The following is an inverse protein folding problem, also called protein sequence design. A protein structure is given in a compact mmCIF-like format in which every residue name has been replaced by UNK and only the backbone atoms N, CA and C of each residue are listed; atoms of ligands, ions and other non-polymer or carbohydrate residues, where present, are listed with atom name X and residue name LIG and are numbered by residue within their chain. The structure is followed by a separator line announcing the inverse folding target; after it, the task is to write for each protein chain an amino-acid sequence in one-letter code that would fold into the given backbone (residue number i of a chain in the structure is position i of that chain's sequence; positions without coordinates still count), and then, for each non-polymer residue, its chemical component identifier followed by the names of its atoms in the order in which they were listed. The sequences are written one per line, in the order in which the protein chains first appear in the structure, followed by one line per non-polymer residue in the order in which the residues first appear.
data_IF_656255764241
#
_entry.id   IF_656255764241
#
_cell.length_a   1.000
_cell.length_b   1.000
_cell.length_c   1.000
_cell.angle_alpha   90.00
_cell.angle_beta   90.00
_cell.angle_gamma   90.00
#
_symmetry.space_group_name_H-M   'P 1'
#
loop_
_entity.id
_entity.type
_entity.pdbx_description
1 polymer ?
#
# COMPACT_ATOMS: atom_id res chain seq x y z
N UNK A 1 0.27 -15.43 10.02
CA UNK A 1 -0.08 -15.87 8.32
C UNK A 1 0.99 -16.39 7.82
N UNK A 2 0.97 -17.43 6.70
CA UNK A 2 2.85 -17.92 6.12
C UNK A 2 2.64 -17.07 5.13
N UNK A 3 3.69 -15.80 4.65
CA UNK A 3 3.75 -15.48 3.52
C UNK A 3 3.85 -16.16 2.39
N UNK A 4 4.57 -17.13 2.11
CA UNK A 4 4.91 -18.19 1.03
C UNK A 4 3.58 -18.50 0.21
N UNK A 5 2.63 -18.86 1.13
CA UNK A 5 1.65 -18.98 0.66
C UNK A 5 0.26 -17.84 0.25
N UNK A 6 0.67 -17.06 0.67
CA UNK A 6 -0.06 -15.56 0.47
C UNK A 6 -0.20 -15.29 -1.29
N UNK A 7 -0.96 -14.36 -1.86
CA UNK A 7 -1.23 -14.16 -2.79
C UNK A 7 -1.35 -11.96 -2.09
N UNK A 8 -0.49 -11.86 -2.77
CA UNK A 8 0.11 -9.97 -2.11
C UNK A 8 -0.47 -8.96 -3.56
N UNK A 9 -1.12 -8.26 -3.24
CA UNK A 9 -1.52 -7.34 -3.91
C UNK A 9 -1.09 -6.22 -4.24
N UNK A 10 -0.14 -5.46 -4.30
CA UNK A 10 0.40 -4.30 -4.15
C UNK A 10 -0.02 -2.66 -4.92
N UNK A 11 -0.60 -1.95 -4.14
CA UNK A 11 -1.16 -1.04 -5.23
C UNK A 11 0.28 0.36 -5.12
N UNK A 12 0.32 0.99 -6.34
CA UNK A 12 1.33 2.47 -6.41
C UNK A 12 2.77 0.83 -6.64
N UNK A 13 2.74 0.13 -6.93
CA UNK A 13 4.06 -1.32 -7.18
C UNK A 13 5.01 -0.28 -7.92
N UNK A 14 5.00 0.99 -8.91
CA UNK A 14 6.18 1.57 -9.95
C UNK A 14 6.69 2.43 -9.05
N UNK A 15 5.85 2.93 -7.81
CA UNK A 15 7.12 3.92 -6.54
C UNK A 15 8.02 3.35 -5.83
N UNK A 16 9.16 4.01 -5.40
CA UNK A 16 10.21 3.61 -4.65
C UNK A 16 9.64 2.83 -3.84
N UNK A 17 9.00 2.66 -2.49
CA UNK A 17 8.53 2.47 -1.85
C UNK A 17 7.79 1.26 -2.34
N UNK A 18 7.04 0.85 -2.96
CA UNK A 18 5.72 -0.08 -3.57
C UNK A 18 6.75 -1.22 -4.39
N UNK A 19 7.79 -0.83 -4.85
CA UNK A 19 8.68 -1.78 -5.33
C UNK A 19 9.39 -2.20 -4.75
N UNK A 20 9.58 -1.95 -3.40
CA UNK A 20 10.38 -2.33 -2.30
C UNK A 20 10.02 -3.45 -1.73
N UNK A 21 8.93 -2.95 -1.54
CA UNK A 21 8.14 -4.50 -0.96
C UNK A 21 7.26 -5.44 -1.74
N UNK A 22 7.05 -5.27 -2.94
CA UNK A 22 6.73 -6.27 -3.78
C UNK A 22 8.20 -7.06 -3.83
N UNK A 23 9.29 -6.73 -3.96
CA UNK A 23 10.55 -7.32 -3.88
C UNK A 23 10.32 -8.25 -3.06
N UNK A 24 10.38 -7.36 -1.77
CA UNK A 24 10.69 -8.20 -0.07
C UNK A 24 9.90 -9.40 -0.25
N UNK A 25 8.28 -9.02 -0.74
CA UNK A 25 6.96 -10.37 -0.36
C UNK A 25 7.32 -11.62 -1.29
N UNK A 26 7.95 -11.13 -2.73
CA UNK A 26 8.55 -12.12 -4.00
C UNK A 26 9.89 -12.92 -3.13
N UNK A 27 10.99 -12.04 -2.56
CA UNK A 27 11.93 -12.98 -2.11
C UNK A 27 11.52 -13.97 -1.06
N UNK A 28 10.41 -13.73 0.10
CA UNK A 28 9.81 -14.37 0.99
C UNK A 28 8.86 -15.61 0.12
N UNK A 29 8.62 -15.53 -0.92
CA UNK A 29 7.94 -16.39 -1.76
C UNK A 29 6.84 -16.48 -1.97
N UNK A 30 6.14 -15.24 -1.69
CA UNK A 30 4.30 -15.05 -1.83
C UNK A 30 4.66 -14.84 -3.42
N UNK A 31 2.74 -15.34 -4.04
CA UNK A 31 2.50 -14.44 -5.01
C UNK A 31 2.56 -13.40 -4.86
N UNK A 32 2.93 -12.06 -5.54
CA UNK A 32 2.75 -11.03 -5.90
C UNK A 32 2.05 -10.11 -7.48
N UNK A 33 1.07 -9.95 -6.58
CA UNK A 33 0.90 -8.94 -8.21
C UNK A 33 1.25 -7.53 -7.94
N UNK A 34 1.74 -6.95 -8.62
CA UNK A 34 1.99 -5.63 -8.69
C UNK A 34 0.97 -4.52 -9.25
N UNK A 35 0.53 -3.73 -8.98
CA UNK A 35 -0.83 -2.96 -9.18
C UNK A 35 -0.23 -1.41 -9.50
N UNK A 36 -0.01 -0.81 -10.74
CA UNK A 36 0.24 0.57 -11.29
C UNK A 36 -0.34 1.15 -12.11
N UNK A 37 -0.96 2.39 -12.41
CA UNK A 37 -1.28 3.70 -13.18
C UNK A 37 0.30 3.33 -14.17
N UNK A 38 1.39 3.45 -14.12
CA UNK A 38 2.42 3.88 -14.55
C UNK A 38 2.82 2.60 -15.07
N UNK A 39 2.72 2.41 -15.86
CA UNK A 39 3.54 1.30 -16.84
C UNK A 39 4.83 1.31 -17.16
N UNK A 40 5.57 2.04 -16.90
CA UNK A 40 7.05 2.09 -17.19
C UNK A 40 7.93 2.09 -15.98
N UNK A 41 7.07 2.80 -14.90
CA UNK A 41 8.09 2.31 -13.32
C UNK A 41 7.32 0.95 -12.91
N UNK A 42 6.23 0.40 -13.41
CA UNK A 42 5.53 -0.98 -12.31
C UNK A 42 6.77 -1.78 -13.55
N UNK A 43 6.88 -1.58 -14.57
CA UNK A 43 7.59 -2.92 -15.63
C UNK A 43 8.46 -3.09 -14.91
N UNK A 44 9.31 -2.21 -14.42
CA UNK A 44 10.88 -1.66 -14.16
C UNK A 44 10.71 -2.72 -12.64
N UNK A 45 9.68 -2.30 -11.80
CA UNK A 45 9.87 -2.95 -10.65
C UNK A 45 9.48 -4.52 -10.69
N UNK A 46 8.66 -4.95 -11.78
CA UNK A 46 8.39 -5.94 -12.37
C UNK A 46 9.03 -7.05 -12.88
N UNK A 47 10.03 -6.34 -13.62
CA UNK A 47 11.63 -7.12 -13.84
C UNK A 47 12.66 -7.47 -12.66
N UNK A 48 12.83 -6.69 -11.99
CA UNK A 48 13.01 -6.59 -10.20
C UNK A 48 12.60 -8.16 -9.82
N UNK A 49 11.07 -8.01 -9.38
CA UNK A 49 10.46 -9.04 -8.34
C UNK A 49 10.86 -10.56 -9.44
N UNK A 50 10.57 -10.62 -11.14
CA UNK A 50 11.20 -11.82 -11.86
C UNK A 50 12.74 -12.03 -11.95
N UNK A 51 13.64 -11.37 -11.69
CA UNK A 51 14.98 -11.89 -11.12
C UNK A 51 15.24 -12.78 -9.76
N UNK A 52 14.02 -13.05 -9.13
CA UNK A 52 13.86 -13.59 -7.70
C UNK A 52 13.06 -14.93 -7.67
N UNK A 53 12.06 -14.40 -8.53
CA UNK A 53 10.73 -15.52 -8.91
C UNK A 53 9.95 -15.49 -9.90
N UNK A 54 9.34 -16.44 -10.22
CA UNK A 54 7.96 -16.51 -11.54
C UNK A 54 7.08 -16.24 -10.90
N UNK A 55 7.06 -16.29 -9.43
CA UNK A 55 5.15 -16.17 -8.49
C UNK A 55 4.89 -14.62 -8.34
N UNK A 56 5.11 -13.77 -9.76
CA UNK A 56 4.67 -12.66 -9.73
C UNK A 56 4.11 -12.13 -11.13
N UNK A 57 3.35 -11.18 -11.17
CA UNK A 57 2.10 -10.64 -12.21
C UNK A 57 2.66 -9.29 -12.00
N UNK A 58 2.75 -8.40 -13.16
CA UNK A 58 2.18 -7.18 -13.56
C UNK A 58 0.64 -6.82 -13.84
N UNK A 59 -0.24 -5.78 -13.05
CA UNK A 59 -1.35 -5.49 -13.47
C UNK A 59 -1.17 -3.94 -13.53
N UNK A 60 -1.10 -3.57 -14.90
CA UNK A 60 -1.78 -2.04 -15.66
C UNK A 60 -2.75 -1.89 -15.09
N UNK A 61 -3.09 -0.54 -14.78
CA UNK A 61 -4.55 -0.24 -14.70
C UNK A 61 -4.62 0.88 -15.51
N UNK A 62 -5.63 1.42 -15.87
CA UNK A 62 -5.91 2.19 -16.92
C UNK A 62 -5.96 4.01 -16.25
N UNK A 63 -7.17 3.14 -15.13
CA UNK A 63 -7.77 4.18 -14.13
C UNK A 63 -7.80 2.96 -12.96
N UNK A 64 -8.44 4.04 -11.61
CA UNK A 64 -8.82 3.62 -10.64
C UNK A 64 -10.07 3.39 -10.21
N UNK A 65 -11.12 3.23 -10.52
CA UNK A 65 -12.47 2.73 -11.20
C UNK A 65 -12.33 1.70 -10.31
N UNK A 66 -14.12 1.44 -9.99
CA UNK A 66 -14.33 0.48 -9.00
C UNK A 66 -14.40 -0.80 -10.51
N UNK A 67 -15.06 -0.52 -11.41
CA UNK A 67 -14.86 -1.51 -12.44
C UNK A 67 -13.45 -2.37 -12.14
N UNK A 68 -12.87 -1.32 -12.81
CA UNK A 68 -11.58 -1.69 -12.78
C UNK A 68 -10.80 -2.49 -11.70
N UNK A 69 -10.78 -2.03 -10.46
CA UNK A 69 -10.23 -2.89 -9.59
C UNK A 69 -10.90 -4.24 -9.11
N UNK A 70 -12.44 -4.41 -9.47
CA UNK A 70 -13.19 -5.23 -9.74
C UNK A 70 -12.98 -6.08 -10.46
N UNK A 71 -12.41 -6.24 -11.63
CA UNK A 71 -12.00 -6.57 -13.05
C UNK A 71 -10.31 -7.19 -12.81
N UNK A 72 -9.73 -6.39 -11.72
CA UNK A 72 -8.22 -6.88 -11.74
C UNK A 72 -8.33 -8.25 -10.94
N UNK A 73 -9.38 -8.01 -9.53
CA UNK A 73 -9.17 -8.99 -8.42
C UNK A 73 -9.70 -10.37 -9.20
N UNK A 74 -11.13 -9.98 -10.19
CA UNK A 74 -11.38 -11.43 -10.95
C UNK A 74 -10.49 -11.51 -11.67
N UNK A 75 -9.69 -11.29 -12.15
CA UNK A 75 -8.61 -11.53 -13.46
C UNK A 75 -7.73 -12.55 -12.34
N UNK A 76 -6.75 -12.15 -11.43
CA UNK A 76 -6.15 -12.84 -10.34
C UNK A 76 -6.77 -13.92 -9.93
N UNK A 77 -8.04 -13.96 -9.68
CA UNK A 77 -8.86 -15.39 -9.10
C UNK A 77 -9.10 -16.06 -10.16
N UNK A 78 -9.53 -15.62 -11.43
CA UNK A 78 -9.28 -16.71 -12.40
C UNK A 78 -8.09 -17.54 -12.51
N UNK A 79 -7.46 -16.71 -12.65
CA UNK A 79 -5.91 -17.21 -12.44
C UNK A 79 -5.10 -18.33 -11.35
N UNK A 80 -5.52 -18.19 -10.69
CA UNK A 80 -4.52 -18.53 -9.54
C UNK A 80 -6.21 -19.34 -8.57
N UNK A 81 -6.97 -19.34 -9.01
CA UNK A 81 -7.86 -20.01 -8.31
C UNK A 81 -8.45 -19.62 -6.44
N UNK A 82 -8.41 -17.83 -6.63
CA UNK A 82 -7.94 -17.52 -4.95
C UNK A 82 -7.48 -16.03 -5.54
N UNK A 83 -8.89 -15.17 -4.36
CA UNK A 83 -8.59 -13.75 -4.61
C UNK A 83 -7.26 -13.27 -3.51
N UNK A 84 -6.56 -12.00 -3.87
CA UNK A 84 -5.62 -11.89 -3.01
C UNK A 84 -6.14 -11.62 -1.86
N UNK A 85 -5.42 -12.09 -0.70
CA UNK A 85 -5.58 -12.48 0.80
C UNK A 85 -4.55 -11.54 1.48
N UNK A 86 -3.50 -10.91 1.47
CA UNK A 86 -2.82 -9.45 1.64
C UNK A 86 -2.90 -8.71 0.61
N UNK A 87 -3.36 -7.35 0.98
CA UNK A 87 -3.12 -6.06 0.50
C UNK A 87 -2.48 -5.24 0.89
N UNK A 88 -1.41 -4.84 0.45
CA UNK A 88 -0.72 -4.02 0.36
C UNK A 88 -1.35 -2.52 -0.40
N UNK A 89 -1.53 -1.43 0.92
CA UNK A 89 -2.09 -0.48 0.19
C UNK A 89 -1.35 0.62 0.49
N UNK A 90 -0.71 1.51 -0.63
CA UNK A 90 0.09 2.23 -0.45
C UNK A 90 -0.56 3.50 -1.00
N UNK A 91 -0.38 4.48 -0.13
CA UNK A 91 -0.74 5.90 -0.21
C UNK A 91 0.90 6.83 -0.07
N UNK A 92 0.78 7.93 -1.27
CA UNK A 92 1.80 8.18 -1.92
C UNK A 92 1.19 9.74 -1.48
N UNK A 93 2.67 10.55 -0.60
CA UNK A 93 2.90 11.68 -0.17
C UNK A 93 2.06 12.66 -1.17
N UNK A 94 1.12 14.08 -0.68
CA UNK A 94 0.56 14.78 -0.84
C UNK A 94 1.73 16.05 -1.37
N UNK A 95 1.44 16.99 -1.97
CA UNK A 95 2.34 18.25 -2.38
C UNK A 95 1.76 19.31 -0.94
N UNK A 96 2.57 19.94 0.16
CA UNK A 96 2.70 20.90 0.84
C UNK A 96 1.74 22.16 0.65
N UNK A 97 0.64 22.20 0.91
CA UNK A 97 -0.24 23.97 0.76
C UNK A 97 -0.42 24.19 1.90
N UNK A 98 -0.24 25.91 1.66
CA UNK A 98 -0.12 26.77 2.84
C UNK A 98 -1.62 27.21 2.64
N UNK A 99 -2.32 27.41 3.76
CA UNK A 99 -3.55 28.02 4.20
C UNK A 99 -3.42 29.39 3.73
N UNK A 100 -2.32 30.23 4.02
CA UNK A 100 -2.46 31.61 3.70
C UNK A 100 -1.67 32.10 2.34
N UNK A 101 -1.51 31.05 1.64
CA UNK A 101 -0.64 31.22 0.38
C UNK A 101 -1.21 32.06 -0.71
N UNK A 102 -2.72 32.39 -0.70
CA UNK A 102 -3.34 32.75 -1.87
C UNK A 102 -3.28 32.07 -2.92
N UNK A 103 -3.22 30.42 -2.89
CA UNK A 103 -2.92 29.83 -3.78
C UNK A 103 -4.26 28.75 -4.00
N UNK A 104 -4.89 28.50 -5.12
CA UNK A 104 -6.03 27.88 -5.06
C UNK A 104 -5.77 26.39 -4.74
N UNK A 105 -6.65 25.88 -3.84
CA UNK A 105 -6.22 24.55 -3.27
C UNK A 105 -7.16 23.31 -4.58
N UNK A 106 -7.39 23.98 -5.47
CA UNK A 106 -7.99 22.99 -6.32
C UNK A 106 -7.10 22.05 -6.99
N UNK A 107 -5.85 22.16 -7.04
CA UNK A 107 -4.69 20.80 -7.02
C UNK A 107 -4.69 20.09 -5.93
N UNK A 108 -4.73 20.74 -4.99
CA UNK A 108 -4.43 19.48 -3.69
C UNK A 108 -5.61 18.71 -3.40
N UNK A 109 -7.33 19.25 -3.53
CA UNK A 109 -8.43 18.59 -3.50
C UNK A 109 -8.38 17.56 -4.57
N UNK A 110 -8.21 18.04 -5.17
CA UNK A 110 -7.85 16.63 -6.63
C UNK A 110 -6.84 15.62 -6.56
N UNK A 111 -5.91 16.10 -6.30
CA UNK A 111 -4.74 15.06 -5.80
C UNK A 111 -5.35 14.05 -4.44
N UNK A 112 -5.59 14.77 -3.19
CA UNK A 112 -6.22 14.09 -2.28
C UNK A 112 -7.18 13.19 -2.79
N UNK A 113 -8.54 13.80 -3.26
CA UNK A 113 -9.52 12.91 -3.97
C UNK A 113 -9.41 11.47 -4.51
N UNK A 114 -8.04 11.79 -5.48
CA UNK A 114 -7.78 10.88 -6.07
C UNK A 114 -6.84 9.66 -5.11
N UNK A 115 -6.29 10.12 -4.23
CA UNK A 115 -5.34 9.01 -3.61
C UNK A 115 -6.44 8.53 -2.30
N UNK A 116 -7.27 9.26 -2.05
CA UNK A 116 -8.15 8.80 -1.36
C UNK A 116 -9.41 7.85 -1.17
N UNK A 117 -9.65 7.69 -2.72
CA UNK A 117 -10.36 6.76 -3.80
C UNK A 117 -9.93 5.63 -4.05
N UNK A 118 -8.61 5.92 -4.24
CA UNK A 118 -7.77 4.82 -4.40
C UNK A 118 -7.69 3.87 -3.28
N UNK A 119 -6.95 4.56 -2.08
CA UNK A 119 -7.04 3.08 -0.84
C UNK A 119 -8.47 2.94 -0.18
N UNK A 120 -9.08 3.99 -0.20
CA UNK A 120 -10.97 3.05 -0.39
C UNK A 120 -10.87 2.27 -1.08
N UNK A 121 -11.04 2.25 -2.25
CA UNK A 121 -11.85 1.15 -3.38
C UNK A 121 -11.01 0.18 -3.11
N UNK A 122 -9.74 -0.06 -3.45
CA UNK A 122 -8.81 -1.00 -3.11
C UNK A 122 -8.91 -1.50 -1.83
N UNK A 123 -9.00 -0.88 -0.91
CA UNK A 123 -9.93 -1.80 0.42
C UNK A 123 -11.02 -2.39 0.85
N UNK A 124 -11.99 -1.70 0.21
CA UNK A 124 -13.57 -2.26 -0.04
C UNK A 124 -13.22 -3.48 -0.92
N UNK A 125 -12.85 -3.34 -1.95
CA UNK A 125 -12.91 -4.81 -3.17
C UNK A 125 -12.17 -5.89 -2.35
N UNK A 126 -10.90 -5.91 -2.01
CA UNK A 126 -10.13 -6.54 -1.13
C UNK A 126 -11.14 -7.46 0.33
N UNK A 127 -11.62 -6.06 0.78
CA UNK A 127 -12.63 -6.29 2.32
C UNK A 127 -13.51 -6.98 1.47
N UNK A 128 -14.27 -7.02 0.62
CA UNK A 128 -15.28 -8.09 0.31
C UNK A 128 -14.83 -9.37 -0.42
N UNK A 129 -13.82 -9.72 -0.86
CA UNK A 129 -12.93 -10.90 -1.29
C UNK A 129 -12.24 -11.68 -0.14
N UNK A 130 -11.79 -11.13 0.70
CA UNK A 130 -11.71 -11.54 2.18
C UNK A 130 -12.18 -12.05 2.94
N UNK A 131 -13.94 -11.25 2.53
CA UNK A 131 -14.93 -11.86 3.31
C UNK A 131 -15.31 -13.13 3.31
N UNK A 132 -15.26 -13.46 1.75
CA UNK A 132 -15.90 -14.79 1.21
C UNK A 132 -15.25 -16.15 1.85
N UNK A 133 -13.95 -15.74 1.95
CA UNK A 133 -12.89 -16.97 2.57
C UNK A 133 -12.50 -16.86 4.08
N UNK A 134 -13.11 -15.69 4.73
CA UNK A 134 -13.12 -15.14 5.87
C UNK A 134 -11.60 -15.35 6.57
N UNK A 135 -10.83 -14.32 6.25
CA UNK A 135 -8.97 -14.80 6.05
C UNK A 135 -8.93 -13.17 5.10
N UNK A 136 -8.50 -12.58 5.83
CA UNK A 136 -7.05 -11.60 4.77
C UNK A 136 -6.59 -10.46 5.88
N UNK A 137 -5.43 -9.71 5.25
CA UNK A 137 -4.68 -8.70 6.04
C UNK A 137 -4.59 -7.47 5.01
N UNK A 138 -5.05 -6.63 5.60
CA UNK A 138 -4.82 -5.14 4.62
C UNK A 138 -3.66 -4.53 5.84
N UNK A 139 -2.64 -4.07 5.03
CA UNK A 139 -1.67 -2.72 5.53
C UNK A 139 -1.53 -1.90 4.64
N UNK A 140 -2.23 -0.32 5.01
CA UNK A 140 -2.08 0.63 4.74
C UNK A 140 -1.21 1.12 5.00
N UNK A 141 -0.21 1.77 3.76
CA UNK A 141 1.33 2.20 4.05
C UNK A 141 1.18 3.41 3.51
N UNK A 142 1.44 4.84 4.21
CA UNK A 142 2.10 5.83 3.74
C UNK A 142 3.19 6.12 3.31
N UNK A 143 3.97 6.64 2.58
CA UNK A 143 5.72 6.67 2.18
C UNK A 143 5.41 8.49 1.49
N UNK A 144 6.58 9.19 1.79
CA UNK A 144 7.38 9.80 0.89
C UNK A 144 8.11 9.92 -0.59
N UNK A 145 7.69 9.91 -1.41
CA UNK A 145 8.80 9.72 -2.41
C UNK A 145 10.18 10.80 -2.47
N UNK A 146 11.30 10.63 -2.56
CA UNK A 146 12.39 11.26 -2.27
C UNK A 146 12.56 12.13 -3.36
N UNK A 147 11.60 12.75 -4.12
CA UNK A 147 11.70 13.58 -4.96
C UNK A 147 10.65 14.18 -4.65
N UNK A 148 9.82 14.58 -3.40
CA UNK A 148 8.90 15.75 -3.18
C UNK A 148 9.33 16.37 -1.86
N UNK A 149 9.98 16.79 -1.97
CA UNK A 149 11.17 17.69 -0.71
C UNK A 149 9.85 18.34 0.09
N UNK A 150 8.84 18.62 0.09
CA UNK A 150 7.67 19.04 0.53
C UNK A 150 6.41 18.77 0.49
N UNK A 151 6.56 17.46 1.52
CA UNK A 151 5.21 16.60 1.35
C UNK A 151 4.34 16.86 2.92
N UNK A 152 2.70 16.95 2.79
CA UNK A 152 2.26 17.58 4.23
C UNK A 152 2.03 15.71 4.66
N UNK A 153 2.59 15.39 5.41
CA UNK A 153 2.77 13.58 5.89
C UNK A 153 1.73 13.38 6.67
N UNK A 154 1.92 14.87 7.71
CA UNK A 154 0.80 14.59 8.83
C UNK A 154 -0.46 14.01 9.18
N UNK A 155 -1.27 14.86 7.84
CA UNK A 155 -2.56 15.35 8.10
C UNK A 155 -3.01 13.72 6.90
N UNK A 156 -1.89 13.31 6.00
CA UNK A 156 -1.90 11.63 5.54
C UNK A 156 -2.34 10.48 6.80
N UNK A 157 -0.80 10.53 7.33
CA UNK A 157 -0.47 9.68 8.51
C UNK A 157 -1.76 9.58 9.67
N UNK A 158 -2.53 10.81 9.92
CA UNK A 158 -3.90 11.06 11.02
C UNK A 158 -4.71 10.06 10.14
N UNK A 159 -5.15 10.79 9.14
CA UNK A 159 -6.45 10.11 8.39
C UNK A 159 -6.48 8.45 7.98
N UNK A 160 -4.98 7.55 7.84
CA UNK A 160 -4.99 6.57 7.41
C UNK A 160 -4.32 5.78 8.80
N UNK A 161 -3.83 6.08 9.92
CA UNK A 161 -4.42 5.87 11.51
C UNK A 161 -5.77 5.54 11.34
N UNK A 162 -7.08 6.59 11.19
CA UNK A 162 -8.24 6.81 11.38
C UNK A 162 -8.94 5.62 10.69
N UNK A 163 -8.49 5.17 9.44
CA UNK A 163 -9.08 3.76 8.44
C UNK A 163 -8.69 3.06 8.74
N UNK A 164 -7.43 3.10 9.42
CA UNK A 164 -6.83 1.32 9.45
C UNK A 164 -7.90 1.07 11.01
N UNK A 165 -7.79 2.28 11.95
CA UNK A 165 -8.74 1.84 13.30
C UNK A 165 -10.01 1.24 13.06
N UNK A 166 -10.74 2.23 12.05
CA UNK A 166 -12.25 1.81 11.71
C UNK A 166 -12.16 0.65 10.93
N UNK A 167 -11.86 0.26 9.67
CA UNK A 167 -11.59 -0.82 9.10
C UNK A 167 -11.16 -2.49 9.91
N UNK A 168 -10.44 -2.00 10.99
CA UNK A 168 -9.78 -3.10 11.84
C UNK A 168 -11.40 -3.62 12.65
N UNK A 169 -11.76 -2.78 12.82
CA UNK A 169 -13.32 -3.09 13.77
C UNK A 169 -14.51 -3.40 13.50
N UNK A 170 -14.30 -3.19 11.83
CA UNK A 170 -15.49 -3.39 11.30
C UNK A 170 -15.15 -5.13 10.38
N UNK A 171 -14.19 -5.13 10.15
CA UNK A 171 -13.53 -6.47 9.21
C UNK A 171 -13.41 -7.25 10.59
N UNK A 172 -13.48 -7.05 11.69
CA UNK A 172 -13.02 -8.50 12.38
C UNK A 172 -14.03 -9.43 12.54
N UNK A 173 -15.02 -9.12 12.04
CA UNK A 173 -16.18 -10.28 12.31
C UNK A 173 -15.86 -11.17 11.27
N UNK A 174 -15.67 -10.21 9.92
CA UNK A 174 -15.24 -11.34 8.49
C UNK A 174 -13.27 -12.07 8.97
N UNK A 175 -12.68 -12.22 10.26
CA UNK A 175 -11.50 -12.60 10.52
C UNK A 175 -10.37 -11.83 9.81
N UNK A 176 -10.38 -10.36 8.82
CA UNK A 176 -9.90 -10.03 8.77
C UNK A 176 -9.12 -8.96 9.73
N UNK A 177 -7.53 -8.78 9.57
CA UNK A 177 -6.99 -7.55 10.23
C UNK A 177 -6.38 -6.91 9.09
N UNK A 178 -6.52 -5.59 9.70
CA UNK A 178 -5.83 -4.52 9.18
C UNK A 178 -4.91 -3.40 10.11
N UNK A 179 -4.11 -3.28 9.24
CA UNK A 179 -2.86 -2.59 10.01
C UNK A 179 -2.26 -1.18 9.24
N UNK A 180 -1.36 -0.71 9.79
CA UNK A 180 -0.90 0.70 9.08
C UNK A 180 0.77 0.82 9.63
N UNK A 181 1.14 1.38 8.56
CA UNK A 181 2.74 1.91 8.51
C UNK A 181 2.62 2.81 8.31
N UNK A 182 3.23 4.12 9.01
CA UNK A 182 3.62 5.54 8.58
C UNK A 182 5.00 5.30 9.26
N UNK A 183 5.64 6.80 8.31
CA UNK A 183 7.00 7.13 8.51
C UNK A 183 6.70 8.10 9.34
N UNK A 184 8.35 8.23 10.28
CA UNK A 184 8.36 8.96 11.83
C UNK A 184 8.11 10.15 11.09
N UNK A 185 7.48 11.67 11.16
CA UNK A 185 7.34 12.75 11.08
C UNK A 185 8.46 13.23 11.81
N UNK A 186 9.92 13.29 12.00
CA UNK A 186 10.73 14.15 12.62
C UNK A 186 11.09 15.18 11.37
N UNK A 187 10.53 16.64 11.69
CA UNK A 187 10.88 17.51 11.73
C UNK A 187 11.78 18.34 11.57
N UNK A 188 12.91 17.30 11.60
CA UNK A 188 14.39 17.50 10.98
C UNK A 188 15.54 16.37 10.58
N UNK A 189 14.70 16.04 9.59
CA UNK A 189 16.09 15.54 8.69
C UNK A 189 15.97 16.43 7.42
N UNK A 190 16.51 17.21 7.41
CA UNK A 190 17.67 18.06 6.73
C UNK A 190 18.73 16.93 5.84
N UNK A 191 18.18 17.68 4.44
CA UNK A 191 19.16 16.52 3.41
C UNK A 191 19.67 15.56 3.35
N UNK A 192 20.16 14.50 4.52
CA UNK A 192 21.35 13.67 4.61
C UNK A 192 20.44 12.16 5.23
N UNK A 193 18.98 12.41 5.41
CA UNK A 193 18.47 11.24 5.94
C UNK A 193 18.54 9.87 5.13
N UNK A 194 18.70 9.05 5.09
CA UNK A 194 19.09 7.66 4.37
C UNK A 194 17.66 7.11 3.98
N UNK A 195 17.23 7.75 3.03
CA UNK A 195 15.84 7.18 2.53
C UNK A 195 15.65 5.68 2.32
N UNK A 196 16.47 5.07 1.54
CA UNK A 196 16.60 3.65 1.79
C UNK A 196 16.65 2.94 3.24
N UNK A 197 17.07 3.21 4.16
CA UNK A 197 16.83 2.86 5.35
C UNK A 197 15.17 2.67 5.84
N UNK A 198 14.49 3.91 5.33
CA UNK A 198 13.42 4.32 5.93
C UNK A 198 12.72 3.14 5.26
N UNK A 199 13.01 3.08 3.71
CA UNK A 199 12.07 2.55 3.22
C UNK A 199 12.24 0.93 3.32
N UNK A 200 13.57 0.52 4.00
CA UNK A 200 13.77 -0.76 4.28
C UNK A 200 13.02 -1.42 5.80
N UNK A 201 12.62 -0.05 6.84
CA UNK A 201 12.23 -0.49 7.85
C UNK A 201 11.03 -0.24 7.62
N UNK A 202 10.17 0.09 6.80
CA UNK A 202 8.51 0.64 6.64
C UNK A 202 8.48 -0.97 5.62
N UNK A 203 9.06 -1.49 4.85
CA UNK A 203 8.72 -2.80 4.16
C UNK A 203 9.09 -3.89 5.61
N UNK A 204 9.85 -4.10 6.29
CA UNK A 204 9.53 -4.99 7.35
C UNK A 204 8.87 -4.48 8.43
N UNK A 205 8.62 -3.45 8.40
CA UNK A 205 7.14 -3.36 9.45
C UNK A 205 6.25 -3.77 8.87
N UNK A 206 5.73 -3.62 7.17
CA UNK A 206 5.19 -4.22 6.52
C UNK A 206 4.82 -5.65 7.19
N UNK A 207 5.84 -6.70 6.58
CA UNK A 207 5.99 -7.68 7.26
C UNK A 207 5.58 -8.55 7.93
N UNK A 208 6.18 -7.24 9.38
CA UNK A 208 5.55 -8.09 10.41
C UNK A 208 4.10 -7.95 10.39
N UNK A 209 3.53 -6.87 10.12
CA UNK A 209 2.04 -6.81 10.05
C UNK A 209 1.50 -8.31 9.40
N UNK A 210 1.89 -8.57 8.64
CA UNK A 210 1.48 -9.52 7.33
C UNK A 210 1.20 -11.14 8.22
N UNK A 211 2.87 -11.14 9.05
CA UNK A 211 3.07 -12.25 9.71
C UNK A 211 2.73 -12.39 11.02
N UNK A 212 2.47 -11.62 11.64
CA UNK A 212 1.83 -11.70 12.96
C UNK A 212 0.46 -11.47 12.67
N UNK A 213 -0.05 -12.30 13.06
CA UNK A 213 -1.66 -12.69 13.71
C UNK A 213 -2.75 -11.76 14.64
N UNK A 214 -1.67 -11.33 15.61
CA UNK A 214 -2.75 -10.78 16.77
C UNK A 214 -2.11 -9.24 16.49
N UNK A 215 -1.89 -8.95 15.30
CA UNK A 215 -1.54 -7.41 15.10
C UNK A 215 -2.66 -6.51 13.67
N UNK A 216 -3.77 -6.55 14.76
CA UNK A 216 -4.48 -5.43 13.83
C UNK A 216 -5.47 -4.27 15.10
N UNK A 217 -5.97 -3.44 14.22
CA UNK A 217 -6.17 -1.82 14.31
C UNK A 217 -5.38 -1.07 14.87
N UNK A 218 -3.57 -1.38 14.54
CA UNK A 218 -3.05 -0.50 15.03
C UNK A 218 -1.97 0.13 13.66
N UNK A 219 -1.50 0.96 14.59
CA UNK A 219 -0.19 1.68 13.12
C UNK A 219 0.93 1.69 14.33
N UNK A 220 2.32 1.37 13.26
CA UNK A 220 3.34 1.09 14.00
C UNK A 220 4.16 2.57 13.08
N UNK A 221 4.61 3.67 13.86
CA UNK A 221 5.44 4.14 12.90
C UNK A 221 7.08 3.39 13.17
N UNK A 222 7.89 3.64 11.78
CA UNK A 222 9.14 3.57 11.56
C UNK A 222 10.00 4.49 11.58
N UNK A 223 10.97 3.75 13.10
CA UNK A 223 11.36 5.13 13.75
C UNK A 223 13.31 4.62 13.19
N UNK A 224 13.74 5.53 13.21
CA UNK A 224 15.44 5.50 12.71
C UNK A 224 15.84 5.01 14.17
#
# INVERSE_FOLDING_TARGET
MIIKNSVVLVTSAGTSLGAMIALHFARLGAYVVLCDIDESNLTSAYRRCLEVTEQVEKAHVSDLSLQTIETLFSSIESRLGRAPNVLVNHWTSLPKQTLTGGHSGGKFITQFSLLASNLFLFGQVAAERMSQSQSGVIVNVVAQEPDQYYSDLDNTTSMVTGFTKSWAKELKQHNIRVGGVIPVSSHSHHANGNWSQIQDELTRTTEYIVSNDYFSGRVVSAET
#
